data_IF_767326305738
#
_entry.id   IF_767326305738
#
_cell.length_a   1.000
_cell.length_b   1.000
_cell.length_c   1.000
_cell.angle_alpha   90.00
_cell.angle_beta   90.00
_cell.angle_gamma   90.00
#
_symmetry.space_group_name_H-M   'P 1'
#
loop_
_entity.id
_entity.type
_entity.pdbx_description
1 polymer ?
#
# COMPACT_ATOMS: atom_id res chain seq x y z
N UNK A 1 -4.46 0.54 -36.90
CA UNK A 1 -4.26 1.62 -37.23
C UNK A 1 -4.55 2.39 -35.44
N UNK A 2 -3.36 3.22 -34.93
CA UNK A 2 -3.54 3.51 -33.95
C UNK A 2 -5.23 4.27 -34.32
N UNK A 3 -6.16 4.30 -32.97
CA UNK A 3 -7.67 4.92 -32.72
C UNK A 3 -6.98 5.95 -32.02
N UNK A 4 -6.90 7.71 -32.99
CA UNK A 4 -6.49 8.81 -32.11
C UNK A 4 -8.25 9.04 -31.56
N UNK A 5 -7.46 8.89 -30.26
CA UNK A 5 -8.30 9.87 -29.30
C UNK A 5 -9.06 10.77 -29.82
N UNK A 6 -10.24 11.20 -30.00
CA UNK A 6 -10.67 12.23 -29.75
C UNK A 6 -10.72 13.56 -28.55
N UNK A 7 -10.92 12.71 -27.64
CA UNK A 7 -10.84 13.19 -26.31
C UNK A 7 -9.51 13.95 -26.02
N UNK A 8 -9.47 15.26 -25.13
CA UNK A 8 -7.89 16.24 -25.16
C UNK A 8 -7.57 16.05 -23.48
N UNK A 9 -6.43 16.09 -23.19
CA UNK A 9 -5.77 16.35 -21.66
C UNK A 9 -7.03 17.23 -21.10
N UNK A 10 -7.21 18.92 -22.07
CA UNK A 10 -7.96 19.87 -21.07
C UNK A 10 -9.38 19.21 -20.59
N UNK A 11 -9.79 18.20 -21.68
CA UNK A 11 -11.57 18.00 -21.35
C UNK A 11 -11.59 17.02 -20.18
N UNK A 12 -10.35 16.03 -20.18
CA UNK A 12 -10.45 15.19 -18.90
C UNK A 12 -10.54 15.96 -17.69
N UNK A 13 -9.34 16.54 -17.34
CA UNK A 13 -9.06 17.87 -16.92
C UNK A 13 -10.39 18.50 -16.20
N UNK A 14 -11.26 18.95 -17.23
CA UNK A 14 -12.59 19.93 -16.76
C UNK A 14 -13.79 18.98 -16.43
N UNK A 15 -14.00 17.86 -16.97
CA UNK A 15 -14.61 16.67 -16.81
C UNK A 15 -14.59 16.37 -15.10
N UNK A 16 -12.91 16.12 -14.70
CA UNK A 16 -13.13 16.00 -13.54
C UNK A 16 -12.89 16.88 -12.12
N UNK A 17 -12.79 18.44 -13.05
CA UNK A 17 -12.94 19.49 -11.54
C UNK A 17 -14.55 19.47 -12.07
N UNK A 18 -15.50 19.12 -12.73
CA UNK A 18 -16.93 19.25 -13.06
C UNK A 18 -17.69 18.71 -11.92
N UNK A 19 -16.88 17.44 -11.42
CA UNK A 19 -17.55 16.18 -10.48
C UNK A 19 -16.56 16.27 -9.43
N UNK A 20 -16.07 17.35 -8.97
CA UNK A 20 -15.24 17.51 -8.01
C UNK A 20 -16.38 17.71 -6.60
N UNK A 21 -17.42 18.04 -6.80
CA UNK A 21 -18.26 17.58 -5.89
C UNK A 21 -18.50 16.11 -5.12
N UNK A 22 -18.28 15.46 -6.21
CA UNK A 22 -18.82 14.29 -5.73
C UNK A 22 -17.89 13.33 -5.68
N UNK A 23 -16.91 13.74 -6.11
CA UNK A 23 -15.34 12.79 -5.22
C UNK A 23 -15.15 13.53 -3.93
N UNK A 24 -15.15 14.57 -3.55
CA UNK A 24 -14.99 15.26 -2.32
C UNK A 24 -16.17 14.99 -1.43
N UNK A 25 -17.48 14.78 -1.66
CA UNK A 25 -18.37 13.88 -0.99
C UNK A 25 -18.26 12.25 -0.94
N UNK A 26 -17.56 11.78 -2.29
CA UNK A 26 -18.02 9.81 -1.63
C UNK A 26 -16.32 10.06 -0.59
N UNK A 27 -14.85 10.86 -0.69
CA UNK A 27 -14.27 10.80 0.35
C UNK A 27 -14.70 10.79 1.73
N UNK A 28 -15.24 12.16 1.57
CA UNK A 28 -15.66 12.55 3.30
C UNK A 28 -16.50 11.19 3.68
N UNK A 29 -17.65 10.58 2.97
CA UNK A 29 -18.20 9.33 3.27
C UNK A 29 -17.37 8.28 4.00
N UNK A 30 -16.42 8.17 2.87
CA UNK A 30 -15.39 7.09 3.49
C UNK A 30 -14.48 7.39 4.99
N UNK A 31 -14.22 8.37 4.29
CA UNK A 31 -13.33 8.81 5.87
C UNK A 31 -13.92 8.67 7.50
N UNK A 32 -15.25 9.67 7.15
CA UNK A 32 -16.01 9.42 7.83
C UNK A 32 -16.34 8.17 8.81
N UNK A 33 -16.44 6.79 8.38
CA UNK A 33 -16.86 5.69 8.78
C UNK A 33 -15.57 4.59 8.18
N UNK A 34 -14.03 4.75 8.68
CA UNK A 34 -13.44 3.79 8.49
C UNK A 34 -13.05 2.67 8.96
N UNK A 35 -12.57 1.60 8.37
CA UNK A 35 -12.89 0.09 8.70
C UNK A 35 -11.37 -0.44 8.42
N UNK A 36 -10.88 -1.50 9.20
CA UNK A 36 -9.75 -1.81 9.07
C UNK A 36 -9.15 -3.72 8.55
N UNK A 37 -8.72 -3.71 8.01
CA UNK A 37 -8.01 -5.08 7.60
C UNK A 37 -8.83 -5.25 6.53
N UNK A 38 -9.40 -7.01 6.95
CA UNK A 38 -10.42 -7.24 5.35
C UNK A 38 -11.76 -7.27 5.56
N UNK A 39 -11.97 -7.10 6.76
CA UNK A 39 -13.74 -6.87 6.68
C UNK A 39 -14.01 -5.71 6.74
N UNK A 40 -14.47 -5.35 5.99
CA UNK A 40 -14.69 -3.92 5.49
C UNK A 40 -16.00 -3.37 5.37
N UNK A 41 -17.27 -3.95 5.96
CA UNK A 41 -18.85 -3.94 5.91
C UNK A 41 -19.43 -2.60 4.80
N UNK A 42 -18.99 -1.62 5.72
CA UNK A 42 -19.70 -0.43 5.49
C UNK A 42 -18.89 0.08 3.57
N UNK A 43 -17.56 0.36 4.11
CA UNK A 43 -16.35 0.83 3.07
C UNK A 43 -17.32 -0.25 1.33
N UNK A 44 -17.33 -1.28 1.49
CA UNK A 44 -17.66 -1.66 0.53
C UNK A 44 -19.01 -1.98 0.25
N UNK A 45 -20.08 -1.46 0.57
CA UNK A 45 -21.58 -1.14 0.76
C UNK A 45 -21.36 0.12 0.01
N UNK A 46 -20.65 1.25 -0.02
CA UNK A 46 -20.44 2.52 -0.27
C UNK A 46 -19.85 2.37 -1.32
N UNK A 47 -18.72 2.16 -1.75
CA UNK A 47 -18.04 1.90 -2.79
C UNK A 47 -18.91 0.85 -4.18
N UNK A 48 -19.40 -0.29 -3.96
CA UNK A 48 -20.48 -0.78 -4.42
C UNK A 48 -22.11 0.01 -4.80
N UNK A 49 -22.31 0.68 -4.05
CA UNK A 49 -24.01 1.82 -4.14
C UNK A 49 -22.99 2.70 -5.40
N UNK A 50 -21.79 3.47 -5.12
CA UNK A 50 -21.63 4.70 -5.87
C UNK A 50 -21.17 3.96 -7.16
N UNK A 51 -20.35 2.58 -8.03
CA UNK A 51 -20.61 1.89 -8.91
C UNK A 51 -20.89 1.81 -9.26
N UNK A 52 -22.63 1.09 -8.86
CA UNK A 52 -23.99 0.52 -9.64
C UNK A 52 -24.80 2.26 -9.52
N UNK A 53 -24.53 3.51 -9.09
CA UNK A 53 -25.42 4.42 -9.40
C UNK A 53 -24.60 4.73 -11.25
N UNK A 54 -23.54 4.46 -10.99
CA UNK A 54 -22.56 4.82 -12.52
C UNK A 54 -22.77 4.11 -13.13
N UNK A 55 -23.64 2.89 -13.49
CA UNK A 55 -24.24 2.07 -14.26
C UNK A 55 -23.04 0.56 -14.34
N UNK A 56 -22.28 0.93 -13.63
CA UNK A 56 -21.17 -0.62 -13.19
C UNK A 56 -22.37 -2.06 -12.61
N UNK A 57 -21.38 -3.21 -13.01
CA UNK A 57 -21.45 -3.98 -12.32
C UNK A 57 -20.75 -4.61 -11.37
N UNK A 58 -20.54 -4.49 -9.92
CA UNK A 58 -19.44 -4.36 -9.50
C UNK A 58 -19.92 -5.52 -8.41
N UNK A 59 -18.79 -6.34 -7.88
CA UNK A 59 -18.38 -8.28 -7.53
C UNK A 59 -17.44 -7.50 -6.68
N UNK A 60 -18.27 -8.15 -5.85
CA UNK A 60 -17.32 -8.65 -4.06
C UNK A 60 -16.10 -9.64 -4.75
N UNK A 61 -14.53 -9.74 -4.03
CA UNK A 61 -13.44 -10.47 -4.32
C UNK A 61 -13.15 -10.77 -3.12
N UNK A 62 -12.78 -11.35 -2.28
CA UNK A 62 -11.47 -11.34 -1.41
C UNK A 62 -11.64 -10.29 0.19
N UNK A 63 -13.05 -9.67 0.42
CA UNK A 63 -13.45 -8.85 0.75
C UNK A 63 -12.74 -7.28 0.77
N UNK A 64 -12.57 -7.25 -1.10
CA UNK A 64 -12.46 -6.16 -1.92
C UNK A 64 -13.90 -6.09 -2.48
N UNK A 65 -13.64 -5.15 -3.70
CA UNK A 65 -14.89 -5.08 -4.94
C UNK A 65 -14.40 -4.73 -6.35
N UNK A 66 -14.44 -5.41 -7.41
CA UNK A 66 -14.03 -5.33 -8.54
C UNK A 66 -15.20 -4.73 -9.48
N UNK A 67 -15.28 -4.01 -10.68
CA UNK A 67 -15.65 -4.04 -11.34
C UNK A 67 -14.91 -3.82 -13.01
N UNK A 68 -15.76 -3.71 -13.94
CA UNK A 68 -15.43 -3.44 -15.12
C UNK A 68 -16.18 -2.92 -15.89
N UNK A 69 -15.46 -2.01 -17.08
CA UNK A 69 -16.05 -1.18 -17.97
C UNK A 69 -15.31 -1.72 -19.47
N UNK A 70 -15.95 -2.29 -20.89
CA UNK A 70 -15.40 -2.54 -21.64
C UNK A 70 -16.00 -1.17 -22.24
N UNK A 71 -15.31 -0.59 -23.87
CA UNK A 71 -15.52 0.00 -24.43
C UNK A 71 -15.89 -0.60 -25.60
N UNK A 72 -15.47 0.18 -27.02
CA UNK A 72 -15.95 -0.30 -28.52
C UNK A 72 -15.51 -1.92 -28.62
N UNK A 73 -14.65 -1.83 -28.02
CA UNK A 73 -13.32 -3.04 -28.46
C UNK A 73 -13.17 -4.40 -27.46
N UNK A 74 -13.12 -5.31 -27.62
CA UNK A 74 -12.59 -6.45 -26.52
C UNK A 74 -11.23 -6.34 -26.37
N UNK A 75 -10.71 -5.42 -26.56
CA UNK A 75 -8.75 -5.58 -26.97
C UNK A 75 -8.56 -5.67 -25.45
N UNK A 76 -6.98 -4.81 -25.34
CA UNK A 76 -6.64 -5.07 -24.05
C UNK A 76 -7.62 -4.41 -22.76
N UNK A 77 -6.78 -5.20 -21.60
CA UNK A 77 -7.14 -5.09 -20.10
C UNK A 77 -6.60 -3.90 -19.17
N UNK A 78 -6.68 -2.98 -19.28
CA UNK A 78 -5.87 -2.35 -17.33
C UNK A 78 -6.56 -2.31 -16.15
N UNK A 79 -5.79 -2.81 -15.41
CA UNK A 79 -5.67 -2.70 -13.97
C UNK A 79 -5.92 -1.20 -13.14
N UNK A 80 -6.79 -0.51 -12.43
CA UNK A 80 -6.67 0.38 -11.97
C UNK A 80 -7.04 -0.48 -10.41
N UNK A 81 -6.32 -0.06 -9.55
CA UNK A 81 -6.46 -0.39 -8.01
C UNK A 81 -6.47 1.34 -7.41
N UNK A 82 -7.17 0.82 -6.22
CA UNK A 82 -7.31 1.73 -5.03
C UNK A 82 -6.90 0.67 -3.82
N UNK A 83 -6.79 1.01 -2.70
CA UNK A 83 -6.39 0.63 -1.83
C UNK A 83 -7.73 1.17 -0.92
N UNK A 84 -8.71 0.34 0.61
CA UNK A 84 -10.05 1.22 0.88
C UNK A 84 -9.82 0.99 2.18
N UNK A 85 -8.67 0.03 3.24
CA UNK A 85 -8.72 -0.21 4.55
C UNK A 85 -8.24 1.52 5.53
N UNK A 86 -8.53 1.24 6.72
CA UNK A 86 -7.87 2.25 7.32
C UNK A 86 -6.83 1.78 8.83
N UNK A 87 -6.36 2.80 9.66
CA UNK A 87 -5.73 2.31 10.59
C UNK A 87 -6.18 2.86 11.79
N UNK A 88 -5.70 2.00 12.83
CA UNK A 88 -6.17 1.92 14.40
C UNK A 88 -5.81 2.90 14.73
N UNK A 89 -6.30 4.18 14.20
CA UNK A 89 -5.55 5.75 14.71
C UNK A 89 -6.83 6.51 15.69
N UNK A 90 -6.81 6.85 16.62
CA UNK A 90 -7.87 7.87 16.97
C UNK A 90 -7.49 9.24 16.26
N UNK A 91 -8.12 9.89 15.68
CA UNK A 91 -8.08 11.09 14.75
C UNK A 91 -8.63 12.20 15.69
N UNK A 92 -7.25 13.29 15.34
CA UNK A 92 -7.54 14.09 16.25
C UNK A 92 -7.27 15.74 15.10
N UNK A 93 -7.68 15.39 14.04
CA UNK A 93 -7.24 16.60 12.77
C UNK A 93 -8.37 17.52 13.18
N UNK A 94 -9.65 17.31 13.72
CA UNK A 94 -10.49 18.48 14.24
C UNK A 94 -11.42 19.07 13.01
N UNK A 95 -11.09 17.96 12.07
CA UNK A 95 -12.23 18.21 10.34
C UNK A 95 -13.41 17.57 11.02
N UNK A 96 -14.70 18.22 10.13
CA UNK A 96 -16.14 18.43 10.64
C UNK A 96 -16.71 16.77 9.83
N UNK A 97 -15.95 16.53 9.39
CA UNK A 97 -15.74 14.83 8.80
C UNK A 97 -15.39 13.61 9.49
N UNK A 98 -14.52 14.22 11.06
CA UNK A 98 -13.46 13.16 11.32
C UNK A 98 -13.99 12.44 11.80
N UNK A 99 -13.44 10.86 11.71
CA UNK A 99 -14.09 9.99 12.06
C UNK A 99 -14.06 9.88 13.64
N UNK A 100 -14.99 9.34 14.24
CA UNK A 100 -15.00 8.75 15.88
C UNK A 100 -15.40 7.24 16.27
N UNK A 101 -14.97 6.23 15.18
CA UNK A 101 -15.02 4.84 15.51
C UNK A 101 -13.29 4.44 16.25
N UNK A 102 -12.44 5.40 16.40
CA UNK A 102 -11.39 5.14 16.83
C UNK A 102 -10.54 4.45 15.86
N UNK A 103 -10.90 4.28 14.16
CA UNK A 103 -9.60 4.26 13.29
C UNK A 103 -9.80 5.55 12.97
N UNK A 104 -9.20 5.75 11.51
CA UNK A 104 -8.95 6.76 10.53
C UNK A 104 -7.87 6.04 9.23
N UNK A 105 -8.25 6.72 8.05
CA UNK A 105 -7.30 7.24 7.13
C UNK A 105 -5.88 7.56 7.08
N UNK A 106 -5.63 7.32 8.31
CA UNK A 106 -4.04 8.25 8.51
C UNK A 106 -3.22 7.83 6.73
N UNK A 107 -3.53 6.84 5.87
CA UNK A 107 -2.65 6.67 4.80
C UNK A 107 -3.09 7.29 3.74
N UNK A 108 -4.56 8.05 3.74
CA UNK A 108 -5.15 8.80 2.74
C UNK A 108 -6.12 7.34 1.98
N UNK A 109 -6.29 5.91 2.22
CA UNK A 109 -7.04 5.30 1.73
C UNK A 109 -8.64 5.37 1.05
N UNK A 110 -9.14 6.92 2.05
CA UNK A 110 -10.27 7.32 1.57
C UNK A 110 -9.85 8.37 -0.51
N UNK A 111 -8.93 9.01 -0.12
CA UNK A 111 -8.86 9.56 -0.94
C UNK A 111 -8.62 8.80 -2.42
N UNK A 112 -7.54 7.88 -2.48
CA UNK A 112 -7.00 6.83 -3.13
C UNK A 112 -8.69 6.46 -3.65
N UNK A 113 -9.55 5.56 -3.07
CA UNK A 113 -11.09 5.20 -3.68
C UNK A 113 -11.97 6.10 -4.10
N UNK A 114 -11.82 7.16 -3.11
CA UNK A 114 -12.34 8.39 -4.44
C UNK A 114 -12.20 9.07 -6.16
N UNK A 115 -10.74 8.97 -5.77
CA UNK A 115 -10.23 9.20 -7.04
C UNK A 115 -10.89 8.08 -7.77
N UNK A 116 -10.59 6.92 -7.13
CA UNK A 116 -10.56 5.55 -8.74
C UNK A 116 -12.31 5.91 -8.61
N UNK A 117 -12.96 5.96 -7.70
CA UNK A 117 -14.49 6.63 -7.82
C UNK A 117 -15.15 7.21 -8.95
N UNK A 118 -14.22 8.38 -9.06
CA UNK A 118 -14.22 9.48 -10.21
C UNK A 118 -13.67 9.47 -10.95
N UNK A 119 -12.19 8.78 -11.63
CA UNK A 119 -12.21 8.07 -12.50
C UNK A 119 -13.09 6.98 -13.00
N UNK A 120 -13.76 5.85 -12.07
CA UNK A 120 -15.21 5.16 -12.60
C UNK A 120 -16.09 6.16 -13.50
N UNK A 121 -16.70 7.40 -12.81
CA UNK A 121 -17.77 8.41 -13.45
C UNK A 121 -17.23 8.92 -14.67
N UNK A 122 -16.27 9.01 -14.93
CA UNK A 122 -15.23 10.03 -16.26
C UNK A 122 -15.35 8.83 -17.32
N UNK A 123 -14.55 7.61 -16.54
CA UNK A 123 -14.41 6.19 -18.08
C UNK A 123 -15.56 5.97 -18.17
N UNK A 124 -16.95 6.20 -17.73
CA UNK A 124 -18.81 5.51 -18.20
C UNK A 124 -18.57 6.81 -19.30
N UNK A 125 -18.21 8.03 -18.76
CA UNK A 125 -18.58 9.26 -19.62
C UNK A 125 -18.04 9.02 -20.81
N UNK A 126 -16.46 8.24 -21.06
CA UNK A 126 -15.80 8.47 -21.53
C UNK A 126 -15.59 6.79 -22.71
N UNK A 127 -16.71 6.34 -22.11
CA UNK A 127 -16.76 4.62 -22.19
C UNK A 127 -16.52 4.30 -23.92
N UNK A 128 -17.25 5.46 -24.97
CA UNK A 128 -17.02 5.07 -26.61
C UNK A 128 -15.71 5.39 -26.74
N UNK A 129 -14.87 5.96 -25.77
CA UNK A 129 -13.14 6.38 -26.39
C UNK A 129 -12.65 5.19 -26.01
N UNK A 130 -12.78 4.36 -24.94
CA UNK A 130 -12.29 2.95 -24.66
C UNK A 130 -11.26 2.15 -25.49
N UNK A 131 -10.87 1.83 -26.10
CA UNK A 131 -10.45 0.85 -27.01
C UNK A 131 -9.82 -0.29 -26.00
N UNK A 132 -11.12 -1.09 -25.49
CA UNK A 132 -10.79 -2.42 -24.58
C UNK A 132 -11.51 -2.37 -23.16
N UNK A 133 -10.94 -2.86 -22.39
CA UNK A 133 -11.49 -2.84 -20.63
C UNK A 133 -10.42 -2.30 -19.78
N UNK A 134 -11.35 -1.82 -18.41
CA UNK A 134 -10.72 -1.12 -17.79
C UNK A 134 -11.32 -2.10 -16.20
N UNK A 135 -10.63 -2.45 -15.84
CA UNK A 135 -11.07 -3.60 -14.71
C UNK A 135 -10.53 -2.47 -13.37
N UNK A 136 -11.76 -2.46 -12.31
CA UNK A 136 -11.36 -0.90 -11.27
C UNK A 136 -11.18 -2.18 -9.86
N UNK A 137 -10.70 -2.00 -9.41
CA UNK A 137 -9.45 -3.04 -8.03
C UNK A 137 -9.85 -1.77 -7.25
N UNK A 138 -10.98 -2.46 -6.11
CA UNK A 138 -11.01 -1.59 -4.98
C UNK A 138 -10.48 -2.82 -3.79
N UNK A 139 -9.25 -2.39 -3.32
CA UNK A 139 -8.24 -3.04 -2.27
C UNK A 139 -8.41 -3.10 -1.02
N UNK A 140 -8.86 -4.47 -0.09
CA UNK A 140 -9.21 -4.18 1.90
C UNK A 140 -7.20 -4.11 1.85
N UNK A 141 -7.10 -4.49 3.05
CA UNK A 141 -6.02 -4.63 3.67
C UNK A 141 -4.71 -4.62 3.37
N UNK A 142 -4.11 -3.17 3.16
CA UNK A 142 -3.27 -3.00 2.64
C UNK A 142 -2.05 -2.82 3.71
N UNK A 143 -2.46 -2.01 4.77
CA UNK A 143 -1.84 -1.83 6.17
C UNK A 143 -1.54 -2.79 6.89
N UNK A 144 -2.18 -4.27 6.51
CA UNK A 144 -1.91 -5.73 6.93
C UNK A 144 -1.17 -6.56 5.98
N UNK A 145 -1.23 -6.08 4.76
CA UNK A 145 -0.09 -6.68 3.70
C UNK A 145 -0.80 -7.97 3.10
N UNK A 146 -2.01 -8.46 3.57
CA UNK A 146 -2.59 -9.53 2.91
C UNK A 146 -4.15 -9.03 2.18
N UNK A 147 -4.34 -7.49 1.80
CA UNK A 147 -5.55 -7.49 0.72
C UNK A 147 -5.08 -8.08 -0.86
N UNK A 148 -3.79 -7.72 -1.20
CA UNK A 148 -3.41 -7.83 -2.32
C UNK A 148 -3.26 -9.52 -2.60
N UNK A 149 -2.46 -10.24 -1.76
CA UNK A 149 -2.64 -11.57 -1.97
C UNK A 149 -3.65 -11.87 -1.83
N UNK A 150 -4.82 -12.00 -0.99
CA UNK A 150 -5.99 -12.73 -1.14
C UNK A 150 -6.71 -12.12 -2.47
N UNK A 151 -7.04 -11.33 -3.09
CA UNK A 151 -7.60 -11.07 -4.18
C UNK A 151 -6.55 -11.58 -5.16
N UNK A 152 -5.53 -11.64 -5.77
CA UNK A 152 -4.64 -12.76 -6.57
C UNK A 152 -5.06 -14.10 -6.54
N UNK A 153 -5.06 -14.75 -5.15
CA UNK A 153 -5.52 -15.59 -5.26
C UNK A 153 -6.93 -15.98 -5.32
N UNK A 154 -8.23 -14.43 -4.73
CA UNK A 154 -9.46 -15.37 -5.43
C UNK A 154 -9.55 -15.15 -7.02
N UNK A 155 -8.35 -14.60 -7.77
CA UNK A 155 -8.24 -14.50 -9.68
C UNK A 155 -8.52 -13.61 -9.71
N UNK A 156 -8.37 -12.22 -9.28
CA UNK A 156 -8.80 -11.04 -9.88
C UNK A 156 -7.86 -10.43 -11.18
N UNK A 157 -7.05 -10.99 -11.19
CA UNK A 157 -5.93 -11.14 -12.76
C UNK A 157 -6.85 -12.11 -14.13
N UNK A 158 -7.72 -12.33 -13.24
CA UNK A 158 -8.84 -13.36 -14.39
C UNK A 158 -10.07 -12.76 -14.62
N UNK A 159 -10.70 -12.85 -16.14
CA UNK A 159 -12.02 -12.68 -16.72
C UNK A 159 -12.37 -11.60 -16.70
N UNK A 160 -11.77 -10.08 -17.08
CA UNK A 160 -10.67 -10.38 -17.90
C UNK A 160 -9.22 -10.47 -17.70
N UNK A 161 -8.05 -10.65 -18.57
CA UNK A 161 -7.04 -10.31 -17.73
C UNK A 161 -6.13 -9.50 -18.40
N UNK A 162 -5.88 -8.48 -16.81
CA UNK A 162 -5.23 -7.07 -17.38
C UNK A 162 -3.55 -7.81 -18.22
N UNK A 163 -3.19 -7.14 -18.86
CA UNK A 163 -1.70 -7.39 -19.28
C UNK A 163 -1.08 -5.72 -18.98
N UNK A 164 -1.33 -4.94 -18.02
CA UNK A 164 -1.06 -4.17 -17.07
C UNK A 164 -2.01 -3.40 -15.74
N UNK A 165 -1.53 -2.86 -14.76
CA UNK A 165 -2.15 -2.60 -13.52
C UNK A 165 -1.18 -1.06 -13.39
N UNK A 166 -2.17 -0.01 -12.51
CA UNK A 166 -1.27 1.19 -12.41
C UNK A 166 -2.52 1.22 -10.87
N UNK A 167 -1.56 2.08 -9.94
CA UNK A 167 -2.31 2.43 -8.64
C UNK A 167 -1.52 4.11 -8.32
N UNK A 168 -2.19 5.12 -7.59
CA UNK A 168 -1.88 6.25 -7.17
C UNK A 168 -2.19 6.35 -5.60
N UNK A 169 -0.97 6.83 -5.56
CA UNK A 169 -0.92 6.66 -4.14
C UNK A 169 -0.63 8.59 -3.14
N UNK A 170 -1.78 9.25 -2.68
CA UNK A 170 -1.40 10.31 -1.50
C UNK A 170 -0.69 10.55 -1.31
N UNK A 171 0.02 11.24 -1.60
CA UNK A 171 1.82 11.92 -0.21
C UNK A 171 1.71 12.88 0.42
N UNK A 172 1.53 12.94 2.03
CA UNK A 172 1.70 14.13 2.70
C UNK A 172 3.04 14.61 2.70
N UNK A 173 3.23 15.65 2.87
CA UNK A 173 4.25 16.76 2.31
C UNK A 173 5.10 16.76 1.47
N UNK A 174 4.11 16.30 0.44
CA UNK A 174 4.63 16.78 -0.95
C UNK A 174 4.11 17.90 -1.43
N UNK A 175 4.35 19.10 -2.43
CA UNK A 175 3.29 19.72 -2.97
C UNK A 175 2.15 19.21 -3.65
N UNK A 176 1.01 19.76 -3.19
CA UNK A 176 -0.03 19.48 -3.68
C UNK A 176 0.31 19.26 -5.33
N UNK A 177 -0.97 18.06 -6.13
CA UNK A 177 -0.61 17.50 -7.40
C UNK A 177 0.76 17.61 -8.29
N UNK A 178 1.92 17.91 -7.15
CA UNK A 178 3.33 17.03 -7.73
C UNK A 178 2.88 15.13 -7.86
N UNK A 179 3.18 15.12 -8.90
CA UNK A 179 3.58 13.56 -9.52
C UNK A 179 4.86 12.88 -9.48
N UNK A 180 5.03 12.19 -8.40
CA UNK A 180 6.44 10.98 -8.04
C UNK A 180 6.16 10.38 -8.73
N UNK A 181 7.39 9.63 -9.56
CA UNK A 181 7.58 8.30 -10.08
C UNK A 181 8.86 7.57 -9.82
N UNK A 182 9.49 6.75 -10.15
CA UNK A 182 10.35 5.89 -9.78
C UNK A 182 10.42 4.63 -10.57
N UNK A 183 11.41 4.32 -11.61
CA UNK A 183 11.36 2.98 -12.29
C UNK A 183 12.05 2.10 -11.49
N UNK A 184 11.79 0.33 -11.76
CA UNK A 184 12.58 -0.47 -11.35
C UNK A 184 11.81 -0.60 -9.62
N UNK A 185 12.39 -1.01 -8.55
CA UNK A 185 12.46 -1.05 -7.39
C UNK A 185 11.80 -0.11 -6.67
N UNK A 186 10.96 0.67 -6.64
CA UNK A 186 10.21 1.85 -5.76
C UNK A 186 10.22 2.26 -4.53
N UNK A 187 10.01 0.34 -3.91
CA UNK A 187 9.64 0.95 -2.61
C UNK A 187 10.20 -0.45 -2.05
N UNK A 188 10.56 -0.91 -0.42
CA UNK A 188 10.86 -1.70 0.22
C UNK A 188 9.85 -2.51 0.51
N UNK A 189 9.99 -3.98 -0.02
CA UNK A 189 9.47 -5.06 0.86
C UNK A 189 9.24 -4.78 2.30
N UNK A 190 8.06 -5.56 2.79
CA UNK A 190 8.48 -5.59 4.23
C UNK A 190 8.54 -6.99 4.66
N UNK A 191 8.96 -7.60 5.77
CA UNK A 191 8.22 -8.56 6.13
C UNK A 191 8.10 -8.39 8.23
N UNK A 192 6.85 -8.36 8.41
CA UNK A 192 6.84 -8.71 9.83
C UNK A 192 7.22 -10.08 10.34
N UNK A 193 7.64 -10.33 11.67
CA UNK A 193 8.36 -11.53 12.22
C UNK A 193 8.38 -11.52 13.89
N UNK A 194 8.14 -13.06 13.96
CA UNK A 194 7.99 -13.02 15.56
C UNK A 194 8.65 -13.71 15.89
N UNK A 195 9.81 -13.85 17.23
CA UNK A 195 10.13 -15.07 17.49
C UNK A 195 10.01 -14.92 19.00
N UNK A 196 9.32 -16.02 19.31
CA UNK A 196 8.63 -16.86 20.30
C UNK A 196 10.06 -17.54 21.19
N UNK A 197 10.32 -17.18 22.71
CA UNK A 197 11.65 -17.65 22.97
C UNK A 197 10.92 -18.72 24.20
N UNK A 198 11.23 -19.57 24.72
CA UNK A 198 10.73 -20.76 25.60
C UNK A 198 12.04 -20.89 26.71
N UNK A 199 11.63 -20.37 27.50
CA UNK A 199 12.62 -20.85 29.03
C UNK A 199 11.56 -21.92 29.87
N UNK A 200 12.29 -21.72 31.25
CA UNK A 200 11.71 -22.35 32.42
C UNK A 200 11.35 -21.69 33.21
N UNK A 201 9.89 -21.50 33.92
CA UNK A 201 10.03 -20.53 34.51
C UNK A 201 10.06 -20.90 36.13
N UNK A 202 10.38 -19.63 37.11
CA UNK A 202 11.00 -20.17 38.30
C UNK A 202 10.95 -18.88 39.00
N UNK A 203 11.12 -19.49 40.51
CA UNK A 203 11.20 -18.12 41.80
C UNK A 203 12.09 -17.71 41.41
N UNK A 204 12.39 -15.96 41.19
CA UNK A 204 13.33 -14.88 40.74
C UNK A 204 14.78 -15.13 41.59
N UNK A 205 14.55 -16.02 43.01
CA UNK A 205 15.39 -15.82 44.07
C UNK A 205 16.08 -17.49 43.87
N UNK A 206 16.09 -18.27 42.83
CA UNK A 206 16.26 -19.57 42.45
C UNK A 206 16.49 -19.93 40.98
N UNK A 207 17.12 -18.85 40.17
CA UNK A 207 17.16 -19.26 39.10
C UNK A 207 17.85 -20.30 38.15
N UNK A 208 18.71 -20.96 39.73
CA UNK A 208 19.54 -22.37 38.61
C UNK A 208 18.26 -23.44 38.55
N UNK A 209 17.20 -22.91 38.87
CA UNK A 209 15.79 -23.70 38.33
C UNK A 209 15.33 -23.85 37.28
N UNK A 210 15.20 -22.48 36.82
CA UNK A 210 14.87 -22.49 35.63
C UNK A 210 15.89 -21.90 34.68
N UNK A 211 15.36 -21.55 33.19
CA UNK A 211 15.62 -21.53 32.13
C UNK A 211 15.24 -19.67 31.80
N UNK A 212 16.15 -18.50 32.07
CA UNK A 212 15.42 -17.35 31.73
C UNK A 212 15.25 -16.90 29.89
N UNK A 213 13.51 -16.83 29.43
CA UNK A 213 13.84 -16.43 28.32
C UNK A 213 13.71 -15.05 27.99
N UNK A 214 13.91 -14.17 29.47
CA UNK A 214 14.04 -12.57 28.69
C UNK A 214 15.51 -12.46 28.75
N UNK A 215 16.70 -13.18 29.45
CA UNK A 215 18.46 -12.96 29.69
C UNK A 215 18.03 -13.54 28.11
N UNK A 216 17.91 -14.78 27.55
CA UNK A 216 17.68 -15.33 26.28
C UNK A 216 18.01 -14.40 25.19
N UNK A 217 15.95 -13.29 25.23
CA UNK A 217 15.48 -12.31 24.06
C UNK A 217 16.76 -11.35 24.43
N UNK A 218 17.37 -11.05 25.01
CA UNK A 218 18.09 -10.07 25.03
C UNK A 218 19.52 -10.21 24.30
N UNK A 219 20.08 -11.29 24.39
CA UNK A 219 21.28 -12.36 23.66
C UNK A 219 20.83 -12.20 22.16
N UNK A 220 19.81 -12.72 22.39
CA UNK A 220 18.72 -12.90 20.55
C UNK A 220 19.37 -11.22 19.92
N UNK A 221 18.33 -10.67 20.74
CA UNK A 221 18.19 -9.19 20.39
C UNK A 221 19.39 -8.50 19.90
N UNK A 222 20.32 -8.36 20.64
CA UNK A 222 21.88 -8.17 20.70
C UNK A 222 22.83 -8.74 19.38
N UNK A 223 22.52 -10.18 18.97
CA UNK A 223 22.77 -11.07 18.26
C UNK A 223 22.05 -10.79 16.57
N UNK A 224 21.32 -10.50 16.93
CA UNK A 224 20.64 -10.16 15.45
C UNK A 224 21.67 -8.65 14.79
N UNK A 225 22.15 -8.04 15.57
CA UNK A 225 22.96 -6.74 15.21
C UNK A 225 23.64 -7.12 13.90
N UNK A 226 24.43 -8.39 13.94
CA UNK A 226 24.76 -9.03 13.48
C UNK A 226 24.92 -8.83 11.71
N UNK A 227 23.37 -9.30 11.27
CA UNK A 227 23.23 -9.78 10.26
C UNK A 227 23.73 -8.10 9.23
N UNK A 228 22.88 -6.86 10.03
CA UNK A 228 23.04 -5.84 8.81
C UNK A 228 24.99 -5.14 9.05
N UNK A 229 25.38 -5.69 10.25
CA UNK A 229 26.78 -4.67 10.38
C UNK A 229 28.34 -5.99 9.38
N UNK A 230 27.73 -7.30 9.26
CA UNK A 230 28.47 -8.23 9.00
C UNK A 230 28.30 -9.38 8.09
N UNK A 231 27.33 -8.85 7.49
CA UNK A 231 26.55 -10.83 6.40
C UNK A 231 25.86 -9.67 5.52
N UNK A 232 25.77 -8.52 5.60
CA UNK A 232 24.91 -7.48 4.43
C UNK A 232 26.27 -6.65 3.78
N UNK A 233 26.33 -6.80 2.48
CA UNK A 233 27.43 -5.62 2.24
C UNK A 233 26.95 -4.51 2.60
N UNK A 234 28.25 -3.27 2.42
CA UNK A 234 27.79 -2.45 3.37
C UNK A 234 27.16 -1.38 2.15
N UNK A 235 26.64 -1.45 1.10
CA UNK A 235 26.36 -0.77 -0.45
C UNK A 235 24.40 -1.15 -0.46
N UNK A 236 24.47 -2.24 -0.08
CA UNK A 236 23.21 -2.75 0.16
C UNK A 236 21.95 -2.29 1.08
N UNK A 237 21.02 -1.79 0.85
CA UNK A 237 19.93 -1.21 1.80
C UNK A 237 19.22 -2.17 2.50
N UNK A 238 19.56 -2.56 3.48
CA UNK A 238 18.54 -3.15 4.60
C UNK A 238 18.21 -3.05 5.82
N UNK A 239 17.39 -3.37 6.55
CA UNK A 239 17.09 -3.13 7.73
C UNK A 239 16.53 -3.80 8.90
N UNK A 240 16.92 -4.17 9.84
CA UNK A 240 16.16 -5.11 10.76
C UNK A 240 15.98 -4.46 11.80
N UNK A 241 14.59 -4.32 12.52
CA UNK A 241 14.17 -3.64 13.85
C UNK A 241 13.58 -4.53 14.62
N UNK A 242 13.77 -4.81 15.61
CA UNK A 242 12.93 -5.16 16.84
C UNK A 242 12.14 -4.03 17.46
N UNK A 243 10.58 -3.97 17.54
CA UNK A 243 10.29 -3.01 17.25
C UNK A 243 9.66 -2.92 18.66
N UNK A 244 9.32 -4.54 18.98
CA UNK A 244 8.52 -4.99 20.17
C UNK A 244 9.02 -5.74 20.94
N UNK A 245 9.51 -5.84 22.30
CA UNK A 245 10.29 -7.01 23.20
C UNK A 245 9.29 -7.29 24.46
N UNK A 246 8.55 -8.02 24.53
CA UNK A 246 7.85 -8.50 25.74
C UNK A 246 8.32 -9.79 26.41
N UNK A 247 7.75 -9.84 27.94
CA UNK A 247 8.02 -11.59 29.01
C UNK A 247 7.89 -10.94 30.39
N UNK A 248 6.99 -11.76 31.22
CA UNK A 248 7.26 -11.73 32.60
C UNK A 248 6.34 -10.69 32.88
N UNK A 249 5.56 -10.91 34.11
CA UNK A 249 4.38 -10.36 34.58
C UNK A 249 4.49 -9.58 36.05
N UNK A 250 5.57 -10.01 36.82
CA UNK A 250 6.06 -9.80 37.98
C UNK A 250 8.16 -10.10 37.92
N UNK A 251 8.39 -9.24 39.24
CA UNK A 251 9.77 -8.65 39.01
C UNK A 251 10.61 -9.78 39.90
N UNK A 252 9.84 -10.48 40.52
CA UNK A 252 10.11 -11.83 41.00
C UNK A 252 10.14 -13.10 40.90
N UNK A 253 9.95 -13.37 39.37
CA UNK A 253 9.51 -14.23 38.58
C UNK A 253 10.23 -14.48 37.35
N UNK A 254 10.75 -15.61 36.84
CA UNK A 254 11.51 -16.19 35.71
C UNK A 254 10.35 -16.15 35.14
N UNK A 255 9.77 -15.59 33.70
CA UNK A 255 8.77 -16.18 33.18
C UNK A 255 8.89 -17.48 32.68
N UNK A 256 7.55 -18.06 31.47
CA UNK A 256 7.68 -19.09 31.03
C UNK A 256 8.56 -18.93 29.64
N UNK A 257 7.90 -17.76 28.87
CA UNK A 257 8.17 -17.40 27.73
C UNK A 257 8.28 -15.70 27.57
N UNK A 258 9.15 -15.42 26.56
CA UNK A 258 9.24 -13.88 25.76
C UNK A 258 8.93 -14.56 24.47
N UNK A 259 8.96 -12.80 23.84
CA UNK A 259 8.72 -12.69 22.97
C UNK A 259 9.14 -11.43 22.41
N UNK A 260 9.80 -11.56 20.55
CA UNK A 260 10.42 -10.23 20.15
C UNK A 260 9.35 -10.45 18.72
N UNK A 261 9.08 -9.15 18.16
CA UNK A 261 8.59 -8.75 17.23
C UNK A 261 9.59 -7.59 16.56
N UNK A 262 9.42 -7.84 15.19
CA UNK A 262 10.23 -7.16 14.44
C UNK A 262 9.79 -7.20 12.84
N UNK A 263 10.61 -5.66 12.36
CA UNK A 263 10.59 -6.05 10.79
C UNK A 263 11.84 -6.06 9.93
N UNK A 264 11.61 -6.56 8.56
CA UNK A 264 13.16 -6.37 7.65
C UNK A 264 12.33 -5.81 6.40
N UNK A 265 13.14 -4.69 6.31
CA UNK A 265 13.06 -4.35 4.83
C UNK A 265 13.82 -4.24 4.10
N UNK A 266 13.40 -4.64 2.66
CA UNK A 266 14.86 -4.43 1.96
C UNK A 266 14.00 -3.97 0.18
N UNK A 267 15.25 -3.72 -0.97
CA UNK A 267 14.93 -3.58 -1.90
C UNK A 267 15.00 -4.84 -2.57
N UNK A 268 15.07 -5.85 -2.29
CA UNK A 268 16.05 -7.28 -2.68
C UNK A 268 14.69 -8.27 -2.17
N UNK A 269 13.88 -9.25 -2.72
CA UNK A 269 13.23 -10.50 -2.49
C UNK A 269 13.87 -11.49 -1.80
N UNK A 270 14.95 -11.53 -2.88
CA UNK A 270 15.70 -13.07 -1.89
C UNK A 270 16.73 -12.85 -0.48
N UNK A 271 17.27 -11.39 -0.51
CA UNK A 271 17.83 -10.78 0.66
C UNK A 271 16.63 -10.52 1.41
N UNK A 272 15.76 -10.24 1.31
CA UNK A 272 14.53 -10.66 2.55
C UNK A 272 14.48 -11.89 2.99
N UNK A 273 14.46 -12.52 2.06
CA UNK A 273 14.14 -14.11 2.57
C UNK A 273 15.64 -14.81 3.14
N UNK A 274 16.38 -14.48 2.34
CA UNK A 274 17.73 -15.01 3.62
C UNK A 274 18.10 -14.47 4.22
N UNK A 275 17.63 -13.15 4.85
CA UNK A 275 17.23 -12.52 6.35
C UNK A 275 16.45 -13.21 7.25
N UNK A 276 15.77 -13.38 6.92
CA UNK A 276 14.33 -14.06 7.68
C UNK A 276 15.39 -15.48 8.05
N UNK A 277 15.53 -16.04 7.44
CA UNK A 277 16.48 -17.65 7.72
C UNK A 277 17.64 -17.60 8.45
N UNK A 278 17.77 -16.19 8.55
CA UNK A 278 19.62 -15.96 9.36
C UNK A 278 18.58 -15.41 11.06
N UNK A 279 17.62 -14.56 11.18
CA UNK A 279 17.05 -14.47 12.14
C UNK A 279 16.66 -15.68 12.82
N UNK A 280 16.09 -16.95 12.27
CA UNK A 280 15.62 -17.31 12.91
C UNK A 280 17.05 -18.52 13.25
N UNK A 281 17.86 -19.01 12.57
CA UNK A 281 19.51 -19.54 12.93
C UNK A 281 19.66 -18.80 14.33
N UNK A 282 20.02 -17.28 13.98
CA UNK A 282 20.87 -16.81 15.51
C UNK A 282 19.70 -17.22 16.66
N UNK A 283 18.74 -17.04 16.70
CA UNK A 283 17.70 -16.79 17.32
C UNK A 283 17.44 -18.54 18.19
N UNK A 284 17.62 -19.33 17.23
CA UNK A 284 17.66 -20.96 17.56
C UNK A 284 18.95 -21.03 18.34
N UNK A 285 20.25 -20.94 17.68
CA UNK A 285 21.36 -20.96 18.17
C UNK A 285 21.67 -20.41 19.41
N UNK A 286 21.62 -19.36 19.51
CA UNK A 286 21.30 -18.35 21.17
C UNK A 286 20.72 -18.87 21.74
N UNK A 287 19.54 -19.18 22.05
CA UNK A 287 18.38 -19.49 22.99
C UNK A 287 18.86 -21.39 23.26
N UNK A 288 19.71 -21.98 22.83
CA UNK A 288 20.40 -23.23 22.81
C UNK A 288 21.43 -23.04 23.48
N UNK A 289 22.74 -22.10 23.02
CA UNK A 289 23.30 -21.69 24.42
C UNK A 289 22.95 -21.69 25.76
N UNK A 290 22.12 -21.01 26.08
CA UNK A 290 21.19 -20.54 26.97
C UNK A 290 20.22 -22.00 27.43
N UNK A 291 20.22 -23.20 27.18
CA UNK A 291 19.38 -23.84 27.15
C UNK A 291 17.93 -23.76 27.34
N UNK A 292 17.87 -22.74 26.52
CA UNK A 292 15.96 -22.87 26.11
C UNK A 292 16.06 -23.40 24.53
N UNK A 293 14.79 -22.77 23.97
CA UNK A 293 14.40 -23.18 22.71
C UNK A 293 14.14 -21.42 22.28
N UNK A 294 14.00 -21.14 20.64
CA UNK A 294 13.29 -20.37 20.34
C UNK A 294 13.01 -20.46 18.73
N UNK A 295 11.81 -20.29 18.46
CA UNK A 295 10.74 -20.35 17.04
C UNK A 295 10.55 -19.16 16.56
N UNK A 296 10.87 -18.99 15.51
CA UNK A 296 10.71 -17.52 14.61
C UNK A 296 9.63 -18.04 13.18
N UNK A 297 8.71 -16.80 13.48
CA UNK A 297 7.71 -17.24 11.98
C UNK A 297 7.22 -15.72 11.45
N UNK A 298 7.11 -15.63 10.34
CA UNK A 298 6.66 -14.42 9.39
C UNK A 298 5.35 -14.38 9.88
N UNK A 299 5.17 -13.18 10.35
CA UNK A 299 3.56 -12.97 10.46
C UNK A 299 2.63 -12.49 9.41
N UNK A 300 3.29 -11.66 8.50
CA UNK A 300 2.96 -11.29 6.85
C UNK A 300 4.01 -10.42 6.44
N UNK A 301 3.28 -10.56 4.68
CA UNK A 301 4.93 -9.66 4.51
C UNK A 301 4.40 -9.28 2.95
N UNK A 302 4.97 -7.89 2.57
CA UNK A 302 5.45 -7.71 1.46
C UNK A 302 6.05 -7.68 0.22
N UNK A 303 6.73 -7.96 -1.02
CA UNK A 303 7.50 -8.20 -1.54
C UNK A 303 7.67 -6.25 -2.18
N UNK A 304 9.42 -6.57 -2.35
CA UNK A 304 9.49 -5.13 -2.65
C UNK A 304 8.78 -4.69 -4.26
N UNK A 305 8.06 -3.63 -4.13
CA UNK A 305 7.26 -2.89 -5.11
C UNK A 305 7.97 -2.39 -6.41
N UNK A 306 8.23 -3.09 -7.53
CA UNK A 306 8.73 -2.96 -9.09
C UNK A 306 7.64 -2.31 -9.93
N UNK A 307 7.95 -0.91 -9.93
CA UNK A 307 7.45 -0.38 -10.98
C UNK A 307 8.27 -0.91 -12.75
N UNK A 308 7.70 -1.69 -13.39
CA UNK A 308 7.77 -1.36 -14.79
C UNK A 308 8.28 -0.23 -15.39
N UNK A 309 9.53 -0.69 -16.00
CA UNK A 309 10.28 0.78 -16.17
C UNK A 309 9.63 1.24 -17.68
N UNK A 310 9.01 0.78 -18.81
CA UNK A 310 8.61 1.57 -19.72
C UNK A 310 7.25 1.83 -19.67
N UNK A 311 6.23 0.99 -18.65
CA UNK A 311 5.39 1.55 -18.44
C UNK A 311 5.14 3.07 -17.42
N UNK A 312 6.06 2.87 -16.60
CA UNK A 312 6.31 3.99 -15.77
C UNK A 312 6.21 5.09 -16.37
N UNK A 313 7.73 5.07 -17.50
CA UNK A 313 7.86 6.32 -18.43
C UNK A 313 6.68 6.63 -18.70
N UNK A 314 6.15 5.80 -19.57
CA UNK A 314 4.66 6.05 -20.50
C UNK A 314 3.64 6.83 -19.11
N UNK A 315 3.53 6.52 -18.16
CA UNK A 315 2.61 7.01 -17.16
C UNK A 315 2.76 8.28 -16.73
N UNK A 316 3.84 8.69 -16.67
CA UNK A 316 4.63 9.40 -16.36
C UNK A 316 4.71 10.36 -17.60
N UNK A 317 5.03 10.20 -18.62
CA UNK A 317 4.69 11.44 -19.78
C UNK A 317 3.07 11.55 -20.16
N UNK A 318 2.65 10.74 -19.59
CA UNK A 318 0.97 11.38 -19.89
C UNK A 318 0.77 11.84 -18.76
N UNK A 319 0.97 11.83 -17.89
CA UNK A 319 1.04 12.59 -16.43
C UNK A 319 1.40 13.88 -16.72
N UNK A 320 2.68 14.25 -17.10
CA UNK A 320 3.27 15.38 -17.68
C UNK A 320 2.38 16.14 -18.93
N UNK A 321 1.92 15.55 -19.66
CA UNK A 321 0.74 15.86 -20.76
C UNK A 321 -0.44 16.81 -20.09
N UNK A 322 -0.56 16.06 -18.72
CA UNK A 322 -2.40 16.29 -18.30
C UNK A 322 -1.85 17.22 -17.56
N UNK A 323 -0.93 17.48 -16.91
CA UNK A 323 -0.55 18.48 -15.72
C UNK A 323 0.63 19.69 -15.81
N UNK A 324 1.51 19.17 -16.78
CA UNK A 324 2.42 19.97 -17.73
C UNK A 324 4.08 19.41 -16.83
N UNK A 325 5.16 19.06 -17.90
CA UNK A 325 6.11 18.47 -16.92
C UNK A 325 6.82 18.86 -15.84
N UNK A 326 6.81 20.13 -15.33
CA UNK A 326 7.45 20.84 -14.16
C UNK A 326 6.64 20.44 -13.42
N UNK A 327 5.31 19.25 -13.15
CA UNK A 327 4.81 18.61 -12.09
C UNK A 327 4.91 17.37 -12.24
N UNK A 328 5.93 17.05 -13.12
CA UNK A 328 6.18 15.23 -12.97
C UNK A 328 7.53 15.30 -12.48
N UNK A 329 8.04 14.39 -11.37
CA UNK A 329 9.05 14.17 -10.98
C UNK A 329 9.68 12.64 -10.98
N UNK A 330 10.93 12.22 -11.81
CA UNK A 330 11.19 11.12 -11.96
C UNK A 330 12.31 10.99 -11.09
N UNK A 331 12.16 10.01 -9.89
CA UNK A 331 13.15 9.64 -8.76
C UNK A 331 13.83 8.63 -9.39
N UNK A 332 14.80 8.86 -9.12
CA UNK A 332 16.73 7.76 -9.19
C UNK A 332 16.68 6.91 -8.22
N UNK A 333 15.52 6.63 -6.92
CA UNK A 333 15.94 5.70 -5.78
C UNK A 333 14.87 5.97 -5.26
N UNK A 334 14.04 4.42 -4.55
CA UNK A 334 13.50 4.22 -4.33
C UNK A 334 13.13 4.36 -2.68
N UNK A 335 11.68 4.65 -2.09
CA UNK A 335 11.89 4.78 -0.92
C UNK A 335 11.90 3.53 -0.07
N UNK A 336 12.22 3.25 1.40
CA UNK A 336 11.94 2.50 2.67
C UNK A 336 10.48 1.97 3.20
N UNK A 337 9.71 3.04 2.49
CA UNK A 337 8.08 2.53 2.67
C UNK A 337 8.14 1.23 1.84
N UNK A 338 6.55 0.80 2.74
CA UNK A 338 6.19 -0.43 1.52
C UNK A 338 4.45 -0.37 1.29
N UNK A 339 3.63 -0.92 0.43
CA UNK A 339 3.29 -1.13 -0.09
C UNK A 339 2.75 -2.43 -1.13
N UNK A 340 1.88 -2.96 -0.47
CA UNK A 340 1.24 -4.41 -0.61
C UNK A 340 0.38 -4.49 -1.96
N UNK A 341 0.29 -3.96 -2.89
CA UNK A 341 0.32 -3.54 -4.28
C UNK A 341 1.64 -4.20 -4.96
N UNK A 342 2.62 -4.29 -4.24
CA UNK A 342 4.17 -4.73 -4.64
C UNK A 342 4.24 -6.35 -5.86
N UNK A 343 2.53 -6.69 -5.00
CA UNK A 343 2.27 -8.32 -5.51
C UNK A 343 1.84 -8.31 -6.56
N UNK A 344 1.54 -7.64 -7.17
CA UNK A 344 0.69 -7.41 -8.41
C UNK A 344 1.60 -6.98 -9.49
N UNK A 345 2.68 -6.46 -8.90
CA UNK A 345 4.07 -5.94 -9.84
C UNK A 345 5.04 -7.42 -10.15
N UNK A 346 4.77 -8.43 -9.51
CA UNK A 346 4.99 -9.91 -9.77
C UNK A 346 4.60 -10.93 -10.90
N UNK A 347 3.12 -10.78 -10.92
CA UNK A 347 2.46 -11.23 -12.10
C UNK A 347 2.46 -10.61 -13.41
N UNK A 348 2.05 -9.36 -13.54
CA UNK A 348 2.14 -8.48 -14.79
C UNK A 348 3.32 -6.80 -14.46
N UNK A 349 3.04 -6.00 -15.60
CA UNK A 349 4.23 -5.13 -15.37
C UNK A 349 2.69 -4.09 -15.22
N UNK A 350 3.47 -3.26 -13.68
CA UNK A 350 2.62 -2.22 -12.89
C UNK A 350 3.37 -1.02 -12.51
N UNK A 351 2.61 -0.18 -12.73
CA UNK A 351 2.85 1.66 -12.32
C UNK A 351 2.61 1.76 -11.08
N UNK A 352 3.08 2.24 -10.24
CA UNK A 352 2.78 3.12 -9.02
C UNK A 352 3.20 4.36 -8.92
N UNK A 353 2.32 5.34 -8.78
CA UNK A 353 2.82 6.70 -8.80
C UNK A 353 2.44 7.45 -7.70
N UNK A 354 3.05 8.46 -7.04
CA UNK A 354 2.71 9.32 -5.79
C UNK A 354 2.32 10.48 -6.55
N UNK A 355 1.21 11.29 -5.30
CA UNK A 355 0.71 12.13 -5.63
C UNK A 355 0.60 12.96 -4.97
N UNK A 356 1.51 14.59 -4.54
CA UNK A 356 1.55 15.16 -3.35
C UNK A 356 0.04 15.67 -2.64
N UNK A 357 0.11 15.42 -1.77
CA UNK A 357 -1.25 15.76 -0.64
C UNK A 357 -1.44 17.28 -0.33
N UNK A 358 -0.19 17.96 -0.32
CA UNK A 358 0.05 19.17 0.29
C UNK A 358 0.93 19.50 2.01
N UNK A 359 1.69 20.61 1.43
CA UNK A 359 2.58 20.34 2.53
C UNK A 359 2.42 21.66 3.38
N UNK A 360 3.49 21.90 4.83
CA UNK A 360 2.89 22.86 5.61
C UNK A 360 3.09 24.40 5.44
N UNK A 361 4.08 24.47 4.13
CA UNK A 361 4.43 26.06 3.52
C UNK A 361 3.38 26.55 2.81
N UNK A 362 2.25 25.74 2.20
CA UNK A 362 0.89 25.56 0.94
C UNK A 362 -0.37 26.10 2.29
N UNK A 363 -0.70 24.87 3.49
CA UNK A 363 -1.16 24.92 4.87
C UNK A 363 -0.51 24.46 5.63
N UNK A 364 -0.87 25.35 6.79
CA UNK A 364 -0.21 24.83 8.17
C UNK A 364 -0.74 23.34 8.60
N UNK A 365 -1.77 23.17 8.03
CA UNK A 365 -2.68 21.78 8.59
C UNK A 365 -2.24 20.62 7.57
N UNK A 366 -1.66 20.79 7.03
CA UNK A 366 -1.29 19.86 6.10
C UNK A 366 0.59 19.46 6.02
N UNK A 367 1.17 18.15 5.90
CA UNK A 367 2.10 18.46 5.58
C UNK A 367 2.84 17.45 6.93
N UNK A 368 1.46 16.74 8.19
CA UNK A 368 2.47 15.81 9.06
C UNK A 368 2.48 14.63 8.30
N UNK A 369 3.07 13.96 8.83
CA UNK A 369 3.50 12.41 7.89
C UNK A 369 2.38 11.66 8.38
N UNK A 370 2.44 10.87 7.20
CA UNK A 370 1.45 9.39 7.07
C UNK A 370 1.22 8.57 8.43
N UNK A 371 0.23 7.91 9.04
CA UNK A 371 -0.37 7.49 9.74
C UNK A 371 -0.27 8.24 11.45
N UNK A 372 0.33 9.67 11.37
CA UNK A 372 -0.02 10.29 12.27
C UNK A 372 -1.66 10.94 12.50
N UNK A 373 -1.67 10.86 13.62
CA UNK A 373 -3.55 11.14 14.27
C UNK A 373 -3.53 12.65 13.97
N UNK A 374 -3.19 13.38 13.36
CA UNK A 374 -3.04 14.73 12.70
C UNK A 374 -3.08 15.09 11.32
N UNK A 375 -2.58 14.18 10.84
CA UNK A 375 -2.69 14.19 9.18
C UNK A 375 -3.80 15.03 8.63
N UNK A 376 -3.63 15.63 7.33
CA UNK A 376 -4.93 16.13 6.58
C UNK A 376 -4.12 16.42 5.74
N UNK A 377 -5.17 15.74 4.64
CA UNK A 377 -4.19 15.72 2.90
C UNK A 377 -5.26 16.90 2.33
N UNK A 378 -4.95 17.53 1.08
CA UNK A 378 -5.38 18.23 0.60
C UNK A 378 -6.40 17.91 -0.23
N UNK A 379 -7.72 18.28 -0.63
CA UNK A 379 -8.79 17.69 -1.38
C UNK A 379 -8.64 18.23 -3.00
N UNK A 380 -7.82 19.40 -2.82
CA UNK A 380 -7.90 19.87 -4.18
C UNK A 380 -7.01 18.79 -5.08
N UNK A 381 -6.71 17.52 -5.16
CA UNK A 381 -5.59 16.62 -5.70
C UNK A 381 -6.68 15.16 -5.98
N UNK A 382 -7.95 15.52 -5.25
CA UNK A 382 -8.62 14.74 -5.68
C UNK A 382 -9.14 14.55 -7.24
N UNK A 383 -10.07 15.33 -8.00
CA UNK A 383 -9.85 15.42 -9.10
C UNK A 383 -9.07 15.57 -10.14
N UNK A 384 -7.87 15.74 -9.86
CA UNK A 384 -6.42 15.26 -10.21
C UNK A 384 -6.08 13.49 -10.88
N UNK A 385 -6.22 13.35 -9.25
CA UNK A 385 -5.72 11.68 -9.13
C UNK A 385 -7.18 11.39 -10.46
N UNK A 386 -8.29 11.71 -10.29
CA UNK A 386 -9.43 10.85 -10.98
C UNK A 386 -8.93 11.35 -12.57
N UNK A 387 -8.91 12.55 -12.57
CA UNK A 387 -8.36 12.57 -14.06
C UNK A 387 -6.95 11.81 -14.82
N UNK A 388 -6.01 11.91 -13.74
CA UNK A 388 -4.85 10.82 -14.06
C UNK A 388 -5.17 9.79 -14.71
N UNK A 389 -6.05 9.03 -13.45
CA UNK A 389 -6.68 7.43 -13.43
C UNK A 389 -7.21 7.31 -15.13
N UNK A 390 -8.26 8.37 -15.44
CA UNK A 390 -8.98 8.12 -16.88
C UNK A 390 -7.95 8.45 -17.70
N UNK A 391 -7.40 9.35 -17.76
CA UNK A 391 -5.98 9.72 -18.61
C UNK A 391 -5.35 8.53 -19.55
N UNK A 392 -4.90 7.88 -18.05
CA UNK A 392 -3.27 6.72 -18.56
C UNK A 392 -4.61 5.92 -19.13
N UNK A 393 -5.48 5.49 -18.48
CA UNK A 393 -6.78 4.43 -18.85
C UNK A 393 -6.73 4.41 -20.26
N UNK A 394 -7.67 5.43 -20.80
CA UNK A 394 -7.82 5.76 -22.33
C UNK A 394 -6.69 6.06 -23.00
N UNK A 395 -5.24 6.65 -22.73
CA UNK A 395 -4.32 6.61 -23.84
C UNK A 395 -3.82 5.13 -23.31
N UNK A 396 -3.66 4.31 -22.62
CA UNK A 396 -3.11 3.31 -22.72
C UNK A 396 -3.59 2.36 -23.73
N UNK A 397 -4.87 2.01 -23.63
CA UNK A 397 -5.74 0.95 -24.62
C UNK A 397 -5.83 1.40 -25.77
N UNK A 398 -5.68 2.78 -26.24
CA UNK A 398 -5.50 3.78 -27.55
C UNK A 398 -4.46 3.05 -28.27
N UNK A 399 -3.36 2.87 -27.47
CA UNK A 399 -2.17 2.42 -27.95
C UNK A 399 -1.92 0.80 -28.83
N UNK A 400 -1.78 0.68 -30.03
CA UNK A 400 -1.82 -0.62 -30.61
C UNK A 400 -0.36 -1.35 -30.28
N UNK A 401 0.19 -1.44 -29.68
CA UNK A 401 1.50 -1.95 -29.34
C UNK A 401 2.34 -1.35 -28.86
N UNK A 402 3.46 -1.48 -28.03
CA UNK A 402 4.43 -1.72 -27.81
C UNK A 402 4.77 -2.67 -26.39
N UNK A 403 4.09 -3.71 -26.00
CA UNK A 403 4.22 -4.37 -25.09
C UNK A 403 5.75 -5.02 -24.68
#
# INVERSE_FOLDING_TARGET
MSQTLTITAEQVLASAERIREDIVRDRRTLHAAPEVGTDLPNTVACVKKRLLEMGYQPRELAGGVVAEITGTETGRCLLLRADMDALRVTEQTGLDFASANGCMHACGHDMHAAMLLGAAKLLREYQGELNGTVKLVFQPDEEGFTGAKAMLSAGVLKDPAPQAGFALHGNSGTPAGLVLCGRGTFMAGCTLFRITVNGVGCHGAMPEKGVDPLNIASHIYLSLQEITSREIGAKTPAVVTIGHMTGGEAPNIIPQTAVLEGTIRSFDRDLSAQIFTRIGEIAQCTAQAFRGTAVTEEITSAPPLRNDAALTNRMADLAGALFGEKLVYRLDEGGMGSEDFASYTYDLPCAYLLIGAGTKQENPAFGEPMHNERVVFNEDILPRGAALHTWCALNWLADEGNA
#
